data_IF_641942405379
#
_entry.id   IF_641942405379
#
_cell.length_a   1.000
_cell.length_b   1.000
_cell.length_c   1.000
_cell.angle_alpha   90.00
_cell.angle_beta   90.00
_cell.angle_gamma   90.00
#
_symmetry.space_group_name_H-M   'P 1'
#
loop_
_entity.id
_entity.type
_entity.pdbx_description
1 polymer ?
#
# COMPACT_ATOMS: atom_id res chain seq x y z
N UNK A 1 -8.36 -9.02 8.41
CA UNK A 1 -6.94 -9.00 8.13
C UNK A 1 -6.49 -7.62 8.25
N UNK A 2 -5.94 -7.16 8.97
CA UNK A 2 -4.87 -5.61 9.48
C UNK A 2 -4.24 -5.55 8.16
N UNK A 3 -4.58 -4.92 7.36
CA UNK A 3 -3.14 -4.24 6.01
C UNK A 3 -3.79 -2.92 5.75
N UNK A 4 -2.10 -2.25 5.10
CA UNK A 4 -2.95 -0.92 4.44
C UNK A 4 -4.00 -1.00 2.89
N UNK A 5 -4.51 -2.48 3.01
CA UNK A 5 -4.97 -2.92 1.64
C UNK A 5 -6.30 -3.81 2.14
N UNK A 6 -6.32 -4.13 3.36
CA UNK A 6 -7.92 -5.09 3.60
C UNK A 6 -8.97 -4.67 3.46
N UNK A 7 -9.39 -3.83 2.22
CA UNK A 7 -10.55 -3.49 1.61
C UNK A 7 -11.43 -4.92 0.98
N UNK A 8 -11.49 -5.83 1.80
CA UNK A 8 -12.26 -6.97 1.37
C UNK A 8 -13.85 -7.64 1.94
N UNK A 9 -13.85 -7.04 2.57
CA UNK A 9 -15.05 -7.30 3.75
C UNK A 9 -16.00 -6.63 4.10
N UNK A 10 -17.39 -6.77 3.51
CA UNK A 10 -18.88 -5.96 3.63
C UNK A 10 -19.14 -5.25 5.19
N UNK A 11 -18.64 -4.79 5.42
CA UNK A 11 -19.19 -4.37 7.03
C UNK A 11 -19.15 -2.82 6.80
N UNK A 12 -20.58 -2.74 7.47
CA UNK A 12 -21.02 -1.27 7.77
C UNK A 12 -20.41 0.00 7.50
N UNK A 13 -21.30 1.09 6.44
CA UNK A 13 -20.23 2.27 6.29
C UNK A 13 -19.23 3.14 7.22
N UNK A 14 -19.34 2.81 8.74
CA UNK A 14 -18.62 3.35 9.53
C UNK A 14 -16.95 2.56 9.27
N UNK A 15 -16.98 1.28 9.28
CA UNK A 15 -15.77 0.60 8.84
C UNK A 15 -15.69 1.41 7.98
N UNK A 16 -15.70 1.43 6.45
CA UNK A 16 -15.19 1.97 5.64
C UNK A 16 -14.82 3.76 5.23
N UNK A 17 -15.93 4.52 6.32
CA UNK A 17 -15.34 6.08 6.44
C UNK A 17 -13.50 5.67 7.60
N UNK A 18 -13.72 5.17 8.08
CA UNK A 18 -12.48 4.86 9.42
C UNK A 18 -11.50 4.46 8.48
N UNK A 19 -11.53 3.29 7.71
CA UNK A 19 -10.36 2.93 6.56
C UNK A 19 -10.00 3.93 5.41
N UNK A 20 -11.37 4.39 5.26
CA UNK A 20 -10.50 5.76 3.99
C UNK A 20 -9.79 6.69 4.55
N UNK A 21 -10.18 7.24 5.91
CA UNK A 21 -8.99 8.14 6.28
C UNK A 21 -7.96 7.55 6.75
N UNK A 22 -7.91 6.41 7.34
CA UNK A 22 -6.63 5.93 7.18
C UNK A 22 -5.81 5.88 6.62
N UNK A 23 -6.63 4.91 5.22
CA UNK A 23 -5.77 5.03 3.76
C UNK A 23 -4.82 6.38 3.59
N UNK A 24 -5.90 7.51 3.53
CA UNK A 24 -5.52 8.62 3.16
C UNK A 24 -4.51 9.10 4.13
N UNK A 25 -4.57 8.88 5.44
CA UNK A 25 -3.49 9.14 6.15
C UNK A 25 -2.04 8.62 6.24
N UNK A 26 -1.94 7.39 5.76
CA UNK A 26 -1.11 6.43 5.70
C UNK A 26 -0.48 6.83 4.66
N UNK A 27 -0.83 7.05 3.15
CA UNK A 27 -0.82 7.44 1.98
C UNK A 27 -0.12 8.51 2.22
N UNK A 28 -0.76 9.63 2.94
CA UNK A 28 -0.24 10.99 2.76
C UNK A 28 1.50 11.14 3.72
N UNK A 29 1.35 10.51 4.77
CA UNK A 29 2.56 10.26 5.67
C UNK A 29 3.63 9.24 4.83
N UNK A 30 3.26 8.41 3.72
CA UNK A 30 4.30 8.25 3.19
C UNK A 30 4.97 9.19 2.32
N UNK A 31 4.21 9.82 1.41
CA UNK A 31 4.53 10.85 0.79
C UNK A 31 5.66 11.78 1.37
N UNK A 32 5.37 12.41 2.49
CA UNK A 32 5.85 13.07 3.06
C UNK A 32 7.15 12.63 3.69
N UNK A 33 7.08 11.35 3.70
CA UNK A 33 8.46 10.38 4.38
C UNK A 33 9.48 10.69 2.86
N UNK A 34 8.83 10.36 1.99
CA UNK A 34 9.60 10.17 0.67
C UNK A 34 9.95 11.45 0.19
N UNK A 35 9.60 12.71 0.43
CA UNK A 35 9.82 14.00 0.12
C UNK A 35 10.38 14.42 0.97
N UNK A 36 11.15 14.38 2.26
CA UNK A 36 12.13 14.36 3.65
C UNK A 36 13.34 13.61 2.92
N UNK A 37 13.07 12.61 2.66
CA UNK A 37 14.55 11.69 2.15
C UNK A 37 15.06 12.09 0.57
N UNK A 38 14.16 12.49 0.16
CA UNK A 38 14.21 13.16 -1.05
C UNK A 38 15.36 14.63 -1.21
N UNK A 39 14.58 15.25 -0.09
CA UNK A 39 15.26 16.79 0.05
C UNK A 39 16.67 16.46 0.88
N UNK A 40 16.90 15.36 1.78
CA UNK A 40 18.47 15.25 2.46
C UNK A 40 19.28 14.71 1.15
N UNK A 41 18.76 13.84 0.53
CA UNK A 41 19.31 13.84 -0.31
C UNK A 41 19.78 14.82 -1.15
N UNK A 42 19.23 15.57 -1.96
CA UNK A 42 19.58 16.70 -2.65
C UNK A 42 20.49 17.60 -1.65
N UNK A 43 19.89 17.78 -0.56
CA UNK A 43 20.99 18.98 0.20
C UNK A 43 22.26 18.45 0.46
N UNK A 44 22.22 17.31 1.02
CA UNK A 44 23.71 16.47 1.26
C UNK A 44 24.41 15.50 -0.22
N UNK A 45 24.17 16.08 -1.20
CA UNK A 45 24.76 15.24 -2.39
C UNK A 45 26.37 15.37 -2.21
N UNK A 46 27.18 15.96 -1.38
CA UNK A 46 28.48 16.38 -1.67
C UNK A 46 29.08 15.08 -0.59
N UNK A 47 28.19 14.64 0.03
CA UNK A 47 28.77 13.55 0.89
C UNK A 47 28.32 12.13 0.73
N UNK A 48 29.11 11.62 0.01
CA UNK A 48 28.64 10.33 -0.44
C UNK A 48 28.37 9.04 -0.09
N UNK A 49 28.45 9.25 1.36
CA UNK A 49 27.77 8.53 2.70
C UNK A 49 26.84 8.64 3.18
N UNK A 50 26.06 9.72 3.10
CA UNK A 50 25.05 10.04 2.95
C UNK A 50 24.36 9.77 2.09
N UNK A 51 24.43 9.95 0.61
CA UNK A 51 23.82 8.95 -0.39
C UNK A 51 23.20 7.85 -0.47
N UNK A 52 24.37 7.27 0.27
CA UNK A 52 24.27 5.40 0.34
C UNK A 52 23.57 4.77 1.20
N UNK A 53 23.31 5.76 2.27
CA UNK A 53 22.38 5.72 3.80
C UNK A 53 20.75 6.00 2.95
N UNK A 54 20.77 6.95 3.02
CA UNK A 54 19.49 7.37 2.07
C UNK A 54 18.70 6.52 1.19
N UNK A 55 19.70 6.76 0.10
CA UNK A 55 19.72 6.00 -1.47
C UNK A 55 18.86 4.57 -0.93
N UNK A 56 19.78 3.84 0.10
CA UNK A 56 18.99 2.63 0.55
C UNK A 56 17.83 2.75 1.09
N UNK A 57 17.21 3.72 1.99
CA UNK A 57 16.07 3.86 3.04
C UNK A 57 15.16 4.23 1.16
N UNK A 58 15.18 5.13 0.44
CA UNK A 58 14.84 5.03 -0.51
C UNK A 58 14.41 4.45 -1.58
N UNK A 59 15.35 3.55 -2.17
CA UNK A 59 15.09 1.98 -2.56
C UNK A 59 14.06 1.18 -2.53
N UNK A 60 14.22 0.88 -0.89
CA UNK A 60 13.16 0.22 0.17
C UNK A 60 11.94 0.86 0.29
N UNK A 61 11.70 2.07 0.12
CA UNK A 61 10.45 2.69 0.35
C UNK A 61 9.85 2.72 -1.12
N UNK A 62 10.54 3.00 -2.40
CA UNK A 62 10.22 3.04 -3.53
C UNK A 62 9.46 1.98 -3.89
N UNK A 63 10.17 0.50 -3.66
CA UNK A 63 8.96 -0.82 -3.72
C UNK A 63 7.82 -0.90 -3.39
N UNK A 64 7.97 0.06 -1.77
CA UNK A 64 6.37 0.41 -1.16
C UNK A 64 5.54 0.54 -1.96
N UNK A 65 5.80 1.91 -2.44
CA UNK A 65 5.37 2.94 -3.14
C UNK A 65 4.50 2.37 -4.99
N UNK A 66 5.78 1.77 -5.57
CA UNK A 66 5.28 0.61 -6.27
C UNK A 66 4.41 0.04 -6.58
N UNK A 67 4.55 -0.98 -5.14
CA UNK A 67 3.32 -1.99 -4.98
C UNK A 67 1.97 -1.17 -4.83
N UNK A 68 1.84 0.03 -3.85
CA UNK A 68 1.12 0.68 -3.56
C UNK A 68 0.46 1.27 -4.85
N UNK A 69 0.68 2.13 -5.79
CA UNK A 69 0.57 2.71 -7.50
C UNK A 69 0.32 0.89 -7.60
N UNK A 70 0.83 0.36 -8.28
CA UNK A 70 -0.20 -1.22 -8.57
C UNK A 70 -1.20 -1.67 -8.09
N UNK A 71 -0.84 -1.88 -6.82
CA UNK A 71 -2.62 -2.48 -6.20
C UNK A 71 -3.43 -1.28 -6.36
N UNK A 72 -3.21 -0.42 -6.56
CA UNK A 72 -4.49 0.80 -6.98
C UNK A 72 -4.88 0.81 -8.22
N UNK A 73 -3.91 0.48 -9.10
CA UNK A 73 -4.12 0.35 -10.74
C UNK A 73 -4.91 -0.38 -11.02
N UNK A 74 -4.46 -2.12 -10.63
CA UNK A 74 -4.81 -3.16 -10.69
C UNK A 74 -5.95 -3.70 -9.44
N UNK A 75 -6.32 -2.90 -8.76
CA UNK A 75 -7.38 -3.55 -7.65
C UNK A 75 -8.55 -3.53 -8.09
N UNK A 76 -8.97 -3.85 -9.28
CA UNK A 76 -10.20 -4.05 -9.92
C UNK A 76 -10.25 -5.94 -10.71
N UNK A 77 -8.66 -5.72 -11.08
CA UNK A 77 -8.35 -7.01 -11.66
C UNK A 77 -8.20 -7.74 -10.26
N UNK A 78 -7.66 -7.44 -9.22
CA UNK A 78 -7.05 -8.65 -8.28
C UNK A 78 -8.43 -8.92 -7.35
N UNK A 79 -9.37 -7.71 -7.26
CA UNK A 79 -10.78 -8.52 -6.63
C UNK A 79 -11.34 -9.41 -7.59
N UNK A 80 -11.00 -8.92 -8.86
CA UNK A 80 -12.19 -10.02 -9.87
C UNK A 80 -11.00 -11.26 -9.19
N UNK A 81 -10.09 -11.86 -9.85
CA UNK A 81 -9.65 -12.74 -9.47
C UNK A 81 -10.08 -13.24 -8.27
N UNK A 82 -9.84 -12.62 -7.40
CA UNK A 82 -10.22 -12.75 -5.63
C UNK A 82 -11.23 -13.23 -5.67
N UNK A 83 -12.50 -12.96 -6.23
CA UNK A 83 -13.74 -13.61 -6.37
C UNK A 83 -14.23 -14.70 -7.15
N UNK A 84 -13.64 -14.58 -8.69
CA UNK A 84 -13.40 -16.10 -9.24
C UNK A 84 -13.06 -16.98 -8.37
N UNK A 85 -11.69 -17.13 -7.79
CA UNK A 85 -11.16 -18.45 -6.43
C UNK A 85 -12.02 -18.70 -5.54
N UNK A 86 -12.19 -17.67 -4.63
CA UNK A 86 -13.03 -18.14 -3.47
C UNK A 86 -14.62 -18.34 -3.54
N UNK A 87 -14.99 -17.81 -4.65
CA UNK A 87 -16.57 -17.72 -5.22
C UNK A 87 -16.76 -19.29 -4.87
N UNK A 88 -16.14 -20.13 -5.97
CA UNK A 88 -16.45 -21.77 -6.18
C UNK A 88 -15.99 -22.60 -4.74
N UNK A 89 -15.00 -22.09 -3.81
CA UNK A 89 -14.25 -22.46 -2.54
C UNK A 89 -15.91 -22.31 -1.15
N UNK A 90 -16.24 -21.26 -1.60
CA UNK A 90 -16.94 -20.50 -0.48
C UNK A 90 -18.61 -21.49 -0.56
N UNK A 91 -18.92 -22.09 -2.19
CA UNK A 91 -20.13 -22.29 -2.63
C UNK A 91 -19.67 -24.17 -2.26
N UNK A 92 -18.92 -24.66 -2.20
CA UNK A 92 -18.03 -26.15 -1.82
C UNK A 92 -18.45 -26.14 -0.16
N UNK A 93 -17.61 -25.37 0.53
CA UNK A 93 -18.01 -25.34 2.12
C UNK A 93 -19.36 -25.13 2.48
N UNK A 94 -20.32 -24.44 1.94
CA UNK A 94 -21.41 -24.43 2.20
C UNK A 94 -22.34 -25.62 1.90
N UNK A 95 -21.86 -26.41 0.85
CA UNK A 95 -22.64 -28.14 0.42
C UNK A 95 -21.88 -29.13 1.23
N UNK A 96 -21.20 -28.84 2.30
CA UNK A 96 -20.94 -30.08 3.17
C UNK A 96 -21.56 -29.65 5.10
#
# INVERSE_FOLDING_TARGET
WFGVWSDFDDAWGFKRIVYGIYSIFMASTMWIFVGTLLADLLTNLDSLLIITDDGCFLAGVSVIVFKHAMYNIKRREIIQLMDDVYGPIDHLAKSS
#
